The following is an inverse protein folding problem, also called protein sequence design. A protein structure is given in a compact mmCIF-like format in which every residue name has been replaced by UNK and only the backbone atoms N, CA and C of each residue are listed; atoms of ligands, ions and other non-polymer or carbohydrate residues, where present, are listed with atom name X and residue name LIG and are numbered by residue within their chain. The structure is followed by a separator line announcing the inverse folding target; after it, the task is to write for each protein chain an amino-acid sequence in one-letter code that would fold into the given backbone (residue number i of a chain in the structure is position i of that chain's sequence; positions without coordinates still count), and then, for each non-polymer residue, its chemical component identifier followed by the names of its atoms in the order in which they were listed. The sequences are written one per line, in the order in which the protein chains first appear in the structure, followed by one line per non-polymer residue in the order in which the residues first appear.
data_IF_607478043342
#
_entry.id   IF_607478043342
#
_cell.length_a   1.000
_cell.length_b   1.000
_cell.length_c   1.000
_cell.angle_alpha   90.00
_cell.angle_beta   90.00
_cell.angle_gamma   90.00
#
_symmetry.space_group_name_H-M   'P 1'
#
loop_
_entity.id
_entity.type
_entity.pdbx_description
1 polymer ?
#
# COMPACT_ATOMS: atom_id res chain seq x y z
N UNK A 1 9.36 -27.85 14.75
CA UNK A 1 8.84 -27.27 13.67
C UNK A 1 9.84 -26.40 13.94
N UNK A 2 10.41 -25.69 12.88
CA UNK A 2 11.40 -24.74 12.55
C UNK A 2 10.73 -22.97 12.94
N UNK A 3 11.23 -22.50 13.58
CA UNK A 3 10.24 -21.09 13.82
C UNK A 3 10.82 -20.74 12.37
N UNK A 4 11.90 -20.29 11.66
CA UNK A 4 11.57 -19.89 10.52
C UNK A 4 10.52 -20.37 9.36
N UNK A 5 10.30 -21.99 9.78
CA UNK A 5 9.25 -22.55 8.63
C UNK A 5 7.66 -21.90 9.26
N UNK A 6 7.45 -21.79 9.88
CA UNK A 6 6.29 -21.11 10.70
C UNK A 6 5.84 -20.10 10.70
N UNK A 7 6.95 -19.13 11.15
CA UNK A 7 7.02 -17.76 10.36
C UNK A 7 6.00 -17.47 8.83
N UNK A 8 7.06 -18.26 7.62
CA UNK A 8 7.09 -18.28 6.72
C UNK A 8 5.90 -18.88 6.53
N UNK A 9 5.18 -19.78 6.99
CA UNK A 9 3.33 -20.18 7.03
C UNK A 9 2.70 -19.28 6.68
N UNK A 10 2.45 -18.06 8.22
CA UNK A 10 1.83 -17.71 8.80
C UNK A 10 1.83 -16.66 7.54
N UNK A 11 2.85 -15.56 7.05
CA UNK A 11 3.07 -14.56 6.09
C UNK A 11 2.66 -15.27 4.78
N UNK A 12 2.46 -16.21 4.39
CA UNK A 12 1.92 -17.13 3.20
C UNK A 12 0.90 -17.28 3.34
N UNK A 13 0.38 -17.29 4.71
CA UNK A 13 -1.25 -17.68 4.74
C UNK A 13 -2.08 -16.10 5.01
N UNK A 14 -2.12 -15.26 5.69
CA UNK A 14 -1.81 -13.88 5.88
C UNK A 14 -1.93 -13.40 4.32
N UNK A 15 -1.09 -12.92 3.45
CA UNK A 15 -1.28 -12.76 2.23
C UNK A 15 -2.15 -13.90 1.34
N UNK A 16 -2.39 -14.97 1.69
CA UNK A 16 -3.60 -15.92 0.92
C UNK A 16 -4.99 -15.10 1.04
N UNK A 17 -5.30 -14.83 2.84
CA UNK A 17 -6.57 -14.53 3.43
C UNK A 17 -6.80 -13.14 2.92
N UNK A 18 -5.99 -12.25 2.98
CA UNK A 18 -5.91 -10.79 2.46
C UNK A 18 -6.18 -11.21 1.04
N UNK A 19 -5.65 -11.91 -0.35
CA UNK A 19 -6.23 -11.64 -1.57
C UNK A 19 -7.92 -12.34 -1.41
N UNK A 20 -8.10 -13.11 -0.98
CA UNK A 20 -9.33 -13.52 -0.70
C UNK A 20 -10.74 -12.61 -0.61
N UNK A 21 -10.06 -12.37 0.53
CA UNK A 21 -11.30 -11.26 1.29
C UNK A 21 -10.77 -9.68 -0.06
N UNK A 22 -10.16 -9.25 -0.50
CA UNK A 22 -9.61 -8.28 -1.71
C UNK A 22 -10.72 -8.71 -2.80
N UNK A 23 -10.94 -10.00 -3.19
CA UNK A 23 -11.50 -10.42 -4.22
C UNK A 23 -13.12 -10.38 -3.95
N UNK A 24 -13.40 -10.88 -2.90
CA UNK A 24 -14.56 -10.73 -2.35
C UNK A 24 -15.21 -9.81 -2.72
N UNK A 25 -14.50 -8.72 -1.78
CA UNK A 25 -15.05 -7.42 -1.43
C UNK A 25 -15.00 -6.71 -3.02
N UNK A 26 -14.34 -6.90 -3.76
CA UNK A 26 -14.04 -6.49 -5.44
C UNK A 26 -15.35 -7.05 -6.26
N UNK A 27 -15.26 -8.15 -6.11
CA UNK A 27 -16.33 -9.16 -6.95
C UNK A 27 -18.10 -9.06 -6.69
N UNK A 28 -17.64 -8.60 -5.18
CA UNK A 28 -19.38 -8.37 -4.70
C UNK A 28 -19.65 -7.12 -4.56
N UNK A 29 -19.21 -6.40 -3.24
CA UNK A 29 -19.77 -4.82 -2.96
C UNK A 29 -19.33 -4.09 -3.89
N UNK A 30 -18.46 -3.99 -4.75
CA UNK A 30 -17.69 -3.39 -5.62
C UNK A 30 -18.30 -3.14 -7.06
N UNK A 31 -19.00 -3.66 -7.25
CA UNK A 31 -19.54 -4.49 -8.67
C UNK A 31 -20.94 -4.02 -7.89
N UNK A 32 -21.81 -4.63 -7.25
CA UNK A 32 -23.13 -3.79 -7.04
C UNK A 32 -23.23 -2.25 -6.99
N UNK A 33 -22.27 -1.95 -6.07
CA UNK A 33 -22.33 -0.40 -5.95
C UNK A 33 -21.86 0.12 -7.35
N UNK A 34 -21.37 -0.03 -8.23
CA UNK A 34 -21.08 0.41 -9.44
C UNK A 34 -21.80 0.17 -10.62
N UNK A 35 -22.68 -0.99 -10.17
CA UNK A 35 -23.87 -0.87 -10.91
C UNK A 35 -25.49 -0.20 -10.62
N UNK A 36 -25.45 0.04 -9.52
CA UNK A 36 -26.26 1.25 -8.64
C UNK A 36 -26.08 2.28 -9.15
N UNK A 37 -24.75 2.61 -9.12
CA UNK A 37 -24.19 4.17 -9.92
C UNK A 37 -24.82 4.25 -11.03
N UNK A 38 -24.30 3.03 -11.95
CA UNK A 38 -24.99 3.13 -13.73
C UNK A 38 -26.56 3.04 -13.63
N UNK A 39 -27.30 2.06 -12.82
CA UNK A 39 -28.84 2.32 -13.46
C UNK A 39 -29.27 3.89 -12.69
N UNK A 40 -28.69 4.34 -11.76
CA UNK A 40 -29.33 5.31 -11.06
C UNK A 40 -28.70 6.55 -11.94
N UNK A 41 -27.81 6.90 -12.97
CA UNK A 41 -27.29 7.72 -13.67
C UNK A 41 -28.20 7.28 -15.09
N UNK A 42 -28.36 6.30 -15.56
CA UNK A 42 -29.15 5.98 -16.84
C UNK A 42 -30.87 6.36 -16.15
N UNK A 43 -31.15 6.39 -15.44
CA UNK A 43 -32.68 6.64 -14.63
C UNK A 43 -32.41 8.27 -14.77
N UNK A 44 -31.39 8.67 -14.04
CA UNK A 44 -31.79 10.60 -14.22
C UNK A 44 -31.07 11.03 -15.48
N UNK A 45 -30.95 10.59 -16.33
CA UNK A 45 -30.50 10.33 -17.76
C UNK A 45 -32.16 10.92 -18.84
N UNK A 46 -32.55 10.12 -18.13
CA UNK A 46 -33.98 9.74 -18.54
C UNK A 46 -35.25 10.86 -18.39
N UNK A 47 -34.87 11.47 -17.23
CA UNK A 47 -35.98 12.27 -16.52
C UNK A 47 -35.75 13.68 -17.48
N UNK A 48 -37.12 14.64 -17.67
CA UNK A 48 -37.14 15.93 -18.49
C UNK A 48 -36.28 16.65 -17.53
N UNK A 49 -35.57 17.72 -18.20
CA UNK A 49 -34.71 18.60 -17.81
C UNK A 49 -35.51 19.25 -16.45
N UNK A 50 -36.72 19.54 -16.19
CA UNK A 50 -37.01 20.20 -15.22
C UNK A 50 -37.33 19.43 -13.91
N UNK A 51 -36.73 18.00 -14.06
CA UNK A 51 -37.03 17.17 -12.61
C UNK A 51 -35.25 16.03 -12.87
N UNK A 52 -34.44 16.54 -13.53
CA UNK A 52 -32.99 16.45 -13.35
C UNK A 52 -32.26 16.98 -12.31
N UNK A 53 -32.71 17.93 -11.55
CA UNK A 53 -32.49 18.35 -10.53
C UNK A 53 -32.87 18.27 -8.84
N UNK A 54 -33.52 17.02 -9.15
CA UNK A 54 -34.04 16.06 -8.07
C UNK A 54 -32.67 15.64 -6.78
N UNK A 55 -32.89 16.50 -6.18
CA UNK A 55 -32.21 16.41 -4.47
C UNK A 55 -31.83 14.66 -4.33
N UNK A 56 -32.75 13.83 -4.12
CA UNK A 56 -32.50 12.62 -3.63
C UNK A 56 -31.70 11.93 -4.76
N UNK A 57 -32.31 11.84 -5.93
CA UNK A 57 -31.44 11.35 -6.89
C UNK A 57 -29.90 12.06 -6.96
N UNK A 58 -29.58 12.96 -6.95
CA UNK A 58 -28.25 13.82 -6.92
C UNK A 58 -27.47 13.29 -5.88
N UNK A 59 -28.44 13.37 -4.17
CA UNK A 59 -27.46 13.03 -2.97
C UNK A 59 -27.45 11.40 -2.96
N UNK A 60 -28.30 10.71 -3.15
CA UNK A 60 -28.08 9.23 -3.74
C UNK A 60 -26.65 8.62 -4.28
N UNK A 61 -26.97 9.72 -5.17
CA UNK A 61 -25.88 9.09 -6.31
C UNK A 61 -24.35 9.55 -5.61
N UNK A 62 -24.58 10.70 -5.03
CA UNK A 62 -23.00 11.18 -4.09
C UNK A 62 -22.73 10.19 -3.09
N UNK A 63 -23.62 9.61 -2.30
CA UNK A 63 -23.30 8.30 -1.05
C UNK A 63 -23.04 7.04 -1.83
N UNK A 64 -23.49 6.83 -3.32
CA UNK A 64 -23.01 5.84 -4.01
C UNK A 64 -21.69 6.30 -4.58
N UNK A 65 -21.54 6.73 -4.46
CA UNK A 65 -20.09 7.69 -5.42
C UNK A 65 -18.87 7.54 -4.02
N UNK A 66 -19.37 8.02 -2.62
CA UNK A 66 -18.76 7.83 -1.67
C UNK A 66 -18.36 6.46 -1.09
N UNK A 67 -19.54 5.42 -1.36
CA UNK A 67 -19.05 4.09 -0.53
C UNK A 67 -18.25 3.31 -1.42
N UNK A 68 -18.14 3.93 -2.86
CA UNK A 68 -17.50 3.00 -3.93
C UNK A 68 -16.13 3.43 -3.78
N UNK A 69 -15.78 4.76 -3.12
CA UNK A 69 -14.13 5.11 -2.73
C UNK A 69 -14.00 4.62 -1.61
N UNK A 70 -14.91 4.70 -0.50
CA UNK A 70 -14.34 3.83 0.76
C UNK A 70 -13.92 2.61 0.15
N UNK A 71 -14.74 1.61 -0.32
CA UNK A 71 -14.56 0.12 -0.93
C UNK A 71 -13.21 -0.11 -1.92
N UNK A 72 -13.05 0.90 -2.35
CA UNK A 72 -11.65 0.93 -2.96
C UNK A 72 -10.53 1.19 -1.75
N UNK A 73 -10.93 2.31 -1.08
CA UNK A 73 -9.60 2.35 -0.36
C UNK A 73 -9.56 1.01 0.90
N UNK A 74 -10.55 0.63 1.06
CA UNK A 74 -10.66 -0.60 1.67
C UNK A 74 -9.61 -1.93 0.93
N UNK A 75 -10.10 -1.85 -0.13
CA UNK A 75 -9.40 -2.89 -1.03
C UNK A 75 -8.10 -2.82 -1.09
N UNK A 76 -7.55 -1.34 -1.39
CA UNK A 76 -6.16 -1.14 -1.79
C UNK A 76 -5.45 -1.00 -0.55
N UNK A 77 -6.22 -1.15 1.20
CA UNK A 77 -5.85 -1.39 2.37
C UNK A 77 -5.22 -3.08 2.18
N UNK A 78 -6.05 -4.08 2.16
CA UNK A 78 -6.08 -5.61 1.95
C UNK A 78 -5.28 -5.76 0.70
N UNK A 79 -5.56 -5.71 0.03
CA UNK A 79 -4.25 -5.82 -1.42
C UNK A 79 -4.60 -5.18 -2.53
N UNK A 80 -3.73 -4.21 -3.41
CA UNK A 80 -4.47 -3.18 -4.67
C UNK A 80 -4.68 -4.13 -5.42
N UNK A 81 -5.70 -4.11 -6.32
CA UNK A 81 -6.12 -4.74 -7.39
C UNK A 81 -4.85 -3.65 -8.18
N UNK A 82 -4.46 -2.92 -7.76
CA UNK A 82 -3.25 -2.29 -9.26
C UNK A 82 -2.05 -2.97 -8.95
N UNK A 83 -1.95 -4.01 -8.32
CA UNK A 83 -0.75 -4.40 -8.13
C UNK A 83 -0.51 -5.42 -8.80
N UNK A 84 -1.80 -6.21 -8.84
CA UNK A 84 -1.63 -7.51 -9.96
C UNK A 84 -1.64 -6.82 -11.73
N UNK A 85 -2.59 -5.58 -11.96
CA UNK A 85 -2.89 -5.01 -13.33
C UNK A 85 -1.59 -4.21 -13.48
N UNK A 86 -1.72 -3.44 -12.75
CA UNK A 86 -0.15 -2.09 -13.04
C UNK A 86 1.68 -2.40 -12.93
N UNK A 87 1.49 -3.12 -11.58
CA UNK A 87 2.35 -3.50 -10.98
C UNK A 87 2.76 -2.67 -9.87
N UNK A 88 4.01 -2.54 -9.15
CA UNK A 88 4.47 -2.26 -7.97
C UNK A 88 4.60 -0.47 -7.97
N UNK A 89 5.34 -0.18 -8.92
CA UNK A 89 5.41 1.26 -9.50
C UNK A 89 4.10 2.22 -9.11
N UNK A 90 3.13 2.41 -9.67
CA UNK A 90 1.88 2.51 -9.99
C UNK A 90 0.83 2.28 -8.26
N UNK A 91 1.02 1.00 -7.99
CA UNK A 91 0.80 1.00 -6.88
C UNK A 91 1.54 1.60 -5.64
N UNK A 92 2.55 1.28 -5.27
CA UNK A 92 3.36 2.85 -4.88
C UNK A 92 3.09 3.91 -4.72
N UNK A 93 2.84 4.04 -5.93
CA UNK A 93 2.29 5.89 -6.49
C UNK A 93 0.90 5.92 -5.37
N UNK A 94 0.10 4.81 -5.57
CA UNK A 94 -1.15 5.03 -5.00
C UNK A 94 -0.84 5.47 -3.82
N UNK A 95 0.27 4.44 -2.52
CA UNK A 95 0.91 4.51 -1.28
C UNK A 95 0.49 5.99 -0.91
N UNK A 96 1.27 6.78 -1.68
CA UNK A 96 2.41 7.59 -2.22
C UNK A 96 1.09 9.45 -2.28
N UNK A 97 0.00 8.84 -2.78
CA UNK A 97 -1.09 9.79 -2.83
C UNK A 97 -1.61 9.85 -1.66
N UNK A 98 -2.13 9.01 -1.50
CA UNK A 98 -2.85 8.77 -0.19
C UNK A 98 -2.38 9.50 1.05
N UNK A 99 -0.81 9.42 1.27
CA UNK A 99 0.06 9.65 2.32
C UNK A 99 -0.16 11.20 2.29
N UNK A 100 -0.26 11.55 0.81
CA UNK A 100 0.25 13.35 0.66
C UNK A 100 -1.22 13.93 1.07
N UNK A 101 -2.42 13.16 1.66
CA UNK A 101 -3.36 13.91 1.94
C UNK A 101 -2.83 14.77 3.39
N UNK A 102 -2.13 13.43 4.33
CA UNK A 102 -1.56 14.24 5.86
C UNK A 102 -0.27 14.80 5.44
N UNK A 103 0.83 14.08 4.56
CA UNK A 103 2.10 15.05 4.76
C UNK A 103 2.42 15.17 3.40
N UNK A 104 2.11 16.42 3.11
CA UNK A 104 2.43 17.29 1.90
C UNK A 104 3.24 16.79 1.07
N UNK A 105 4.65 17.12 1.92
CA UNK A 105 6.20 17.14 1.53
C UNK A 105 6.49 15.51 1.20
N UNK A 106 5.99 14.78 0.06
CA UNK A 106 6.67 13.65 -0.33
C UNK A 106 6.54 13.10 -1.30
N UNK A 107 7.78 12.24 -1.76
CA UNK A 107 8.05 12.31 -3.20
C UNK A 107 8.41 10.68 -3.22
N UNK A 108 8.07 10.61 -4.32
CA UNK A 108 8.41 8.96 -5.10
C UNK A 108 9.13 9.01 -5.75
N UNK A 109 10.35 8.32 -6.45
CA UNK A 109 11.34 8.17 -7.36
C UNK A 109 11.48 6.58 -7.26
N UNK A 110 11.74 6.59 -8.65
CA UNK A 110 11.67 5.11 -9.07
C UNK A 110 12.98 4.86 -10.58
N UNK A 111 13.52 4.11 -10.53
CA UNK A 111 14.18 3.77 -11.67
C UNK A 111 14.53 2.48 -11.77
N UNK A 112 13.39 1.41 -12.22
CA UNK A 112 13.53 -0.03 -12.57
C UNK A 112 13.94 -0.41 -14.05
N UNK A 113 14.43 -1.36 -14.08
CA UNK A 113 14.92 -1.72 -15.60
C UNK A 113 13.90 -2.46 -16.53
N UNK A 114 12.96 -3.06 -15.44
CA UNK A 114 11.74 -3.78 -15.78
C UNK A 114 10.48 -3.09 -15.35
N UNK A 115 9.26 -3.17 -16.38
CA UNK A 115 8.31 -2.86 -15.39
C UNK A 115 7.75 -4.01 -14.16
N UNK A 116 7.73 -4.92 -14.63
CA UNK A 116 7.52 -6.09 -13.79
C UNK A 116 8.19 -6.59 -13.10
N UNK A 117 8.34 -6.72 -11.79
CA UNK A 117 8.99 -7.91 -11.43
C UNK A 117 8.27 -9.21 -10.91
N UNK A 118 8.82 -10.10 -10.26
CA UNK A 118 8.23 -11.25 -9.56
C UNK A 118 7.15 -10.76 -8.72
N UNK A 119 5.81 -11.91 -9.05
CA UNK A 119 4.97 -11.28 -8.11
C UNK A 119 5.10 -11.27 -6.65
N UNK A 120 6.22 -11.90 -6.22
CA UNK A 120 6.45 -12.34 -4.80
C UNK A 120 7.09 -11.36 -4.28
N UNK A 121 8.02 -10.16 -4.93
CA UNK A 121 9.14 -9.30 -5.02
C UNK A 121 7.93 -7.97 -4.70
N UNK A 122 6.83 -7.89 -5.95
CA UNK A 122 6.19 -6.53 -6.04
C UNK A 122 5.32 -6.72 -4.69
N UNK A 123 4.56 -7.91 -4.61
CA UNK A 123 3.84 -7.79 -2.81
C UNK A 123 4.60 -7.70 -1.59
N UNK A 124 5.98 -8.00 -1.87
CA UNK A 124 6.72 -7.84 -0.73
C UNK A 124 7.29 -6.41 -0.50
N UNK A 125 7.22 -5.83 -1.62
CA UNK A 125 7.48 -4.34 -1.59
C UNK A 125 6.70 -3.28 -1.16
N UNK A 126 5.80 -4.08 -1.86
CA UNK A 126 4.11 -3.08 -1.88
C UNK A 126 3.81 -2.85 -0.20
N UNK A 127 3.98 -4.17 0.46
CA UNK A 127 3.87 -4.71 1.84
C UNK A 127 4.39 -4.10 2.75
N UNK A 128 5.84 -4.13 2.47
CA UNK A 128 7.28 -3.02 3.31
C UNK A 128 6.84 -1.64 3.14
N UNK A 129 5.82 -1.22 1.77
CA UNK A 129 5.99 0.44 1.74
C UNK A 129 4.72 0.69 2.25
N UNK A 130 3.60 0.21 2.60
CA UNK A 130 2.19 0.16 2.97
C UNK A 130 2.70 0.41 4.40
N UNK A 131 3.63 -0.32 5.43
CA UNK A 131 4.18 -0.75 6.52
C UNK A 131 4.37 0.54 6.84
N UNK A 132 5.42 0.71 6.43
CA UNK A 132 6.61 1.85 6.46
C UNK A 132 5.66 3.01 6.42
N UNK A 133 4.87 3.80 5.42
CA UNK A 133 4.12 4.75 5.23
C UNK A 133 3.05 4.89 6.23
N UNK A 134 2.49 3.89 6.60
CA UNK A 134 1.35 3.84 7.91
C UNK A 134 2.67 4.05 9.29
N UNK A 135 3.39 3.76 9.50
CA UNK A 135 4.21 4.10 10.34
C UNK A 135 4.40 5.31 10.83
N UNK A 136 4.61 5.86 9.41
CA UNK A 136 5.23 7.50 9.14
C UNK A 136 3.92 8.46 9.93
N UNK A 137 2.57 8.04 9.21
CA UNK A 137 1.74 8.47 9.37
C UNK A 137 1.38 8.89 10.65
N UNK A 138 1.09 7.71 11.71
CA UNK A 138 0.99 6.87 12.65
C UNK A 138 1.19 7.70 13.68
N UNK A 139 3.20 7.73 13.56
CA UNK A 139 4.22 7.64 14.77
C UNK A 139 5.14 8.65 14.31
N UNK A 140 5.73 8.90 13.15
CA UNK A 140 6.31 9.65 13.41
C UNK A 140 6.33 11.52 13.62
N UNK A 141 5.19 12.22 13.60
CA UNK A 141 5.03 13.46 12.92
C UNK A 141 5.85 14.50 12.03
N UNK A 142 6.49 13.14 11.20
CA UNK A 142 7.32 13.87 9.84
C UNK A 142 6.53 15.12 9.13
N UNK A 143 6.70 15.91 8.59
CA UNK A 143 7.33 16.83 7.26
C UNK A 143 7.52 16.64 6.35
N UNK A 144 8.21 15.62 5.76
CA UNK A 144 8.80 15.12 4.57
C UNK A 144 8.93 13.86 5.00
N UNK A 145 8.54 13.12 3.14
CA UNK A 145 8.80 11.64 3.19
C UNK A 145 9.25 11.74 2.16
N UNK A 146 10.85 10.71 1.77
CA UNK A 146 11.41 10.48 0.41
C UNK A 146 10.80 8.87 0.21
N UNK A 147 10.29 8.19 -0.98
CA UNK A 147 10.30 6.62 -1.29
C UNK A 147 11.29 6.88 -2.16
N UNK A 148 12.33 5.88 -2.35
CA UNK A 148 13.33 5.18 -3.32
C UNK A 148 12.98 4.05 -3.84
N UNK A 149 12.65 3.63 -5.08
CA UNK A 149 12.82 2.22 -5.64
C UNK A 149 13.79 2.51 -6.69
N UNK A 150 14.85 1.49 -6.70
CA UNK A 150 15.81 1.38 -7.68
C UNK A 150 16.33 -0.11 -8.27
N UNK A 151 16.94 -0.62 -9.14
CA UNK A 151 17.03 -1.67 -9.70
C UNK A 151 18.83 -1.09 -10.54
N UNK A 152 19.36 -1.31 -9.80
CA UNK A 152 20.95 -1.27 -10.10
C UNK A 152 21.20 -2.44 -11.39
N UNK A 153 22.71 -2.08 -12.17
CA UNK A 153 22.85 -2.90 -13.54
C UNK A 153 23.24 -4.14 -13.09
N UNK A 154 23.48 -4.72 -12.37
CA UNK A 154 23.48 -5.97 -11.68
C UNK A 154 22.33 -6.58 -11.39
N UNK A 155 20.89 -6.02 -11.36
CA UNK A 155 19.36 -6.39 -10.99
C UNK A 155 19.25 -6.37 -9.66
N UNK A 156 20.09 -5.69 -8.67
CA UNK A 156 19.65 -6.24 -7.39
C UNK A 156 18.91 -4.94 -7.25
N UNK A 157 18.26 -4.64 -6.26
CA UNK A 157 16.71 -4.03 -5.95
C UNK A 157 16.97 -3.59 -4.98
N UNK A 158 17.25 -2.11 -4.42
CA UNK A 158 16.82 -1.41 -3.38
C UNK A 158 15.69 -0.54 -3.46
N UNK A 159 14.82 -0.84 -2.06
CA UNK A 159 14.04 0.49 -1.49
C UNK A 159 14.45 0.91 -0.33
N UNK A 160 14.20 2.47 -0.09
CA UNK A 160 14.63 3.00 0.35
C UNK A 160 13.44 4.14 1.06
N UNK A 161 12.59 3.63 2.20
CA UNK A 161 11.69 4.82 2.74
C UNK A 161 12.39 5.92 3.73
N UNK A 162 12.01 7.28 3.80
CA UNK A 162 12.77 7.97 4.81
C UNK A 162 12.45 9.04 5.42
N UNK A 163 11.55 9.06 6.65
CA UNK A 163 11.35 10.25 7.08
C UNK A 163 11.94 11.10 8.18
N UNK A 164 11.70 12.33 8.06
CA UNK A 164 12.57 13.19 8.76
C UNK A 164 11.27 13.43 10.62
N UNK A 165 11.02 12.48 10.63
CA UNK A 165 10.16 12.33 12.08
C UNK A 165 10.69 12.85 13.23
N UNK A 166 9.77 12.67 14.54
CA UNK A 166 10.80 12.41 15.36
C UNK A 166 11.60 11.03 16.16
N UNK A 167 11.39 10.13 15.45
CA UNK A 167 12.20 8.81 15.26
C UNK A 167 12.18 8.10 16.39
N UNK A 168 12.76 7.18 16.63
CA UNK A 168 12.54 6.50 17.85
C UNK A 168 14.18 5.80 18.32
N UNK A 169 14.43 5.06 19.78
CA UNK A 169 15.70 4.56 19.90
C UNK A 169 15.14 3.30 19.56
N UNK A 170 15.87 2.51 18.36
CA UNK A 170 15.98 1.18 17.91
C UNK A 170 16.87 0.45 18.62
N UNK A 171 17.32 0.88 19.84
CA UNK A 171 17.99 -0.27 20.65
C UNK A 171 17.02 -0.60 21.39
N UNK A 172 15.45 0.02 21.78
CA UNK A 172 15.02 -0.15 23.22
C UNK A 172 13.92 -0.89 22.81
N UNK A 173 13.81 -2.58 23.49
CA UNK A 173 12.71 -3.26 23.22
C UNK A 173 11.38 -2.43 23.69
N UNK A 174 10.65 -2.06 22.94
CA UNK A 174 9.17 -1.49 22.96
C UNK A 174 8.48 -2.75 22.57
N UNK A 175 7.25 -3.26 22.94
CA UNK A 175 6.45 -4.23 23.03
C UNK A 175 5.64 -3.60 21.69
N UNK A 176 5.84 -2.38 20.95
CA UNK A 176 5.05 -2.18 19.83
C UNK A 176 5.92 -2.37 18.45
N UNK A 177 6.92 -3.71 18.21
CA UNK A 177 7.78 -3.36 17.08
C UNK A 177 7.54 -4.26 16.29
N UNK A 178 6.10 -4.67 16.46
CA UNK A 178 5.69 -6.05 15.13
C UNK A 178 5.73 -5.29 13.89
N UNK A 179 5.56 -4.67 13.46
CA UNK A 179 5.53 -4.16 12.24
C UNK A 179 6.98 -3.96 11.89
N UNK A 180 7.56 -3.33 12.51
CA UNK A 180 9.02 -3.64 12.15
C UNK A 180 9.82 -4.74 12.01
N UNK A 181 9.62 -5.44 12.76
CA UNK A 181 10.15 -6.86 12.64
C UNK A 181 9.22 -7.67 11.48
N UNK A 182 7.79 -7.39 11.13
CA UNK A 182 7.31 -7.82 9.95
C UNK A 182 7.79 -7.37 8.39
N UNK A 183 8.40 -6.21 8.60
CA UNK A 183 9.08 -5.64 7.65
C UNK A 183 10.34 -6.69 7.40
N UNK A 184 11.10 -6.55 8.37
CA UNK A 184 12.36 -7.39 8.41
C UNK A 184 12.66 -9.07 7.99
N UNK A 185 11.17 -9.66 8.34
CA UNK A 185 10.89 -10.91 8.37
C UNK A 185 10.35 -11.58 6.95
N UNK A 186 9.68 -10.18 6.20
CA UNK A 186 8.96 -10.51 4.97
C UNK A 186 10.40 -10.22 4.33
N UNK A 187 11.34 -9.04 3.97
CA UNK A 187 12.56 -8.96 3.61
C UNK A 187 13.28 -10.56 3.23
N UNK A 188 13.74 -10.69 4.50
CA UNK A 188 14.43 -12.25 4.70
C UNK A 188 13.79 -13.38 4.41
N UNK A 189 12.60 -13.69 4.29
CA UNK A 189 11.57 -14.41 3.63
C UNK A 189 11.82 -14.82 2.06
N UNK A 190 12.39 -13.49 1.35
CA UNK A 190 12.15 -13.88 0.02
C UNK A 190 13.83 -13.61 -0.57
N UNK A 191 14.54 -13.77 0.82
CA UNK A 191 16.82 -13.87 0.41
C UNK A 191 16.87 -11.88 0.17
N UNK A 192 16.40 -11.45 0.42
CA UNK A 192 17.08 -10.04 0.76
C UNK A 192 16.79 -9.66 2.13
N UNK A 193 17.19 -8.19 2.69
CA UNK A 193 17.88 -7.90 4.04
C UNK A 193 17.29 -6.86 3.93
N UNK A 194 17.30 -5.96 5.82
CA UNK A 194 16.62 -5.24 5.63
C UNK A 194 16.99 -4.18 6.39
N UNK A 195 17.33 -2.91 6.62
CA UNK A 195 18.74 -2.26 7.56
C UNK A 195 17.42 -0.94 8.39
N UNK A 196 17.02 -1.16 9.14
CA UNK A 196 16.35 0.26 10.06
C UNK A 196 17.21 1.06 10.88
N UNK A 197 17.45 2.57 10.19
CA UNK A 197 17.56 2.95 11.54
C UNK A 197 16.94 4.07 11.64
N UNK A 198 16.94 4.67 13.11
CA UNK A 198 16.33 5.62 13.78
C UNK A 198 16.84 6.42 14.50
N UNK A 199 17.17 7.56 15.17
CA UNK A 199 17.26 7.71 16.60
C UNK A 199 16.30 9.19 16.66
N UNK A 200 15.89 9.05 18.07
CA UNK A 200 15.09 10.27 18.58
C UNK A 200 15.49 11.76 18.06
N UNK A 201 14.63 12.59 17.08
CA UNK A 201 14.92 13.52 16.93
C UNK A 201 15.16 13.56 15.46
N UNK A 202 15.72 12.46 14.83
CA UNK A 202 16.44 12.46 13.37
C UNK A 202 15.49 11.76 12.21
N UNK A 203 14.45 11.25 12.54
CA UNK A 203 13.73 10.34 11.55
C UNK A 203 13.79 9.04 11.56
N UNK A 204 13.36 8.49 10.62
CA UNK A 204 13.57 6.93 10.55
C UNK A 204 14.12 6.73 8.91
N UNK A 205 14.86 5.74 8.74
CA UNK A 205 15.04 5.49 7.57
C UNK A 205 14.92 3.52 7.33
N UNK A 206 14.04 3.10 6.65
CA UNK A 206 13.95 1.68 6.38
C UNK A 206 14.46 1.57 4.41
N UNK A 207 15.61 0.48 4.79
CA UNK A 207 16.44 0.36 3.81
C UNK A 207 16.29 -1.19 3.60
N UNK A 208 15.53 -1.50 2.39
CA UNK A 208 15.29 -3.02 1.79
C UNK A 208 16.29 -3.47 0.81
N UNK A 209 16.73 -4.47 0.77
CA UNK A 209 17.46 -4.63 -0.47
C UNK A 209 17.29 -6.35 -0.85
N UNK A 210 17.00 -6.40 -2.20
CA UNK A 210 16.96 -7.87 -2.96
C UNK A 210 18.40 -8.03 -4.01
N UNK A 211 18.82 -9.35 -3.46
CA UNK A 211 19.87 -9.44 -4.76
C UNK A 211 19.61 -10.05 -5.90
N UNK A 212 20.09 -10.05 -6.96
CA UNK A 212 19.77 -10.59 -8.06
C UNK A 212 19.30 -11.46 -8.55
N UNK A 213 19.66 -12.21 -8.15
CA UNK A 213 19.08 -13.75 -7.97
C UNK A 213 17.86 -13.83 -7.83
N UNK A 214 17.10 -12.95 -7.16
CA UNK A 214 15.58 -13.40 -6.88
C UNK A 214 14.68 -12.40 -7.41
N UNK A 215 15.55 -11.55 -8.52
CA UNK A 215 15.03 -10.70 -9.65
C UNK A 215 14.69 -11.25 -10.92
#
# INVERSE_FOLDING_TARGET
MDSQKLVKYVLEKEEHDRQLVAYEIHDGIAQYISAAIMHLEAYKASLPENTKQNHNISESLRLLQEASRETRHLISGIRPPALDELGIIESIEMLVADTRLEIKDIHFRHALQKKRLPTHLEVTLFRISQESLTNIRKHSKANQVHVDLSQDEEGKILLIIQDNGCGFDATSPSDNCFGLEGIRQRALHYGGSASIQSRPGNGTTVQIEFPASVT
#
